data_IF_946630702219
#
_entry.id   IF_946630702219
#
_cell.length_a   1.000
_cell.length_b   1.000
_cell.length_c   1.000
_cell.angle_alpha   90.00
_cell.angle_beta   90.00
_cell.angle_gamma   90.00
#
_symmetry.space_group_name_H-M   'P 1'
#
loop_
_entity.id
_entity.type
_entity.pdbx_description
1 polymer ?
#
# COMPACT_ATOMS: atom_id res chain seq x y z
N UNK A 1 10.98 -2.36 26.41
CA UNK A 1 10.54 -2.92 24.89
C UNK A 1 9.45 -2.97 24.42
N UNK A 2 8.91 -2.70 23.26
CA UNK A 2 7.19 -2.41 23.42
C UNK A 2 6.42 -4.47 23.29
N UNK A 3 5.60 -4.60 23.63
CA UNK A 3 4.74 -5.98 23.98
C UNK A 3 4.47 -6.29 22.89
N UNK A 4 4.85 -7.96 22.81
CA UNK A 4 4.20 -8.83 21.92
C UNK A 4 2.75 -9.51 22.44
N UNK A 5 2.03 -9.05 21.92
CA UNK A 5 0.43 -9.71 22.28
C UNK A 5 0.03 -10.54 21.09
N UNK A 6 -0.29 -11.85 21.87
CA UNK A 6 -0.75 -13.43 21.63
C UNK A 6 -1.67 -14.01 22.11
N UNK A 7 -2.53 -13.08 23.04
CA UNK A 7 -3.85 -13.63 23.69
C UNK A 7 -4.61 -12.71 23.93
N UNK A 8 -4.89 -11.65 22.68
CA UNK A 8 -5.72 -10.89 22.57
C UNK A 8 -5.60 -10.53 21.14
N UNK A 9 -6.97 -9.60 20.65
CA UNK A 9 -7.27 -8.78 19.14
C UNK A 9 -7.62 -7.50 19.16
N UNK A 10 -7.56 -6.86 18.75
CA UNK A 10 -7.48 -5.59 18.41
C UNK A 10 -8.83 -5.02 19.04
N UNK A 11 -10.03 -5.68 17.97
CA UNK A 11 -11.25 -5.46 18.46
C UNK A 11 -11.87 -5.46 20.04
N UNK A 12 -10.73 -6.59 20.67
CA UNK A 12 -10.93 -7.34 22.10
C UNK A 12 -10.55 -5.56 23.09
N UNK A 13 -9.54 -5.56 22.47
CA UNK A 13 -8.65 -4.48 23.51
C UNK A 13 -9.54 -2.96 23.07
N UNK A 14 -10.18 -2.52 21.77
CA UNK A 14 -10.78 -1.54 21.88
C UNK A 14 -10.45 -0.76 21.10
N UNK A 15 -9.53 -1.28 20.03
CA UNK A 15 -8.54 -1.02 18.83
C UNK A 15 -9.40 -1.14 17.43
N UNK A 16 -8.56 -0.11 16.61
CA UNK A 16 -9.06 -0.33 15.41
C UNK A 16 -8.04 0.32 14.60
N UNK A 17 -8.31 0.07 13.31
CA UNK A 17 -7.25 0.46 11.92
C UNK A 17 -7.78 1.71 11.99
N UNK A 18 -7.65 2.98 12.08
CA UNK A 18 -8.21 4.40 11.42
C UNK A 18 -8.02 4.65 10.37
N UNK A 19 -8.87 5.20 9.23
CA UNK A 19 -8.89 5.71 7.94
C UNK A 19 -7.27 6.24 7.79
N UNK A 20 -7.25 6.67 6.43
CA UNK A 20 -5.78 6.97 5.98
C UNK A 20 -6.24 8.45 5.88
N UNK A 21 -6.84 9.16 5.74
CA UNK A 21 -7.84 10.31 5.91
C UNK A 21 -7.82 11.34 7.25
N UNK A 22 -7.68 10.30 7.95
CA UNK A 22 -7.56 10.49 9.87
C UNK A 22 -5.97 11.41 9.86
N UNK A 23 -5.91 11.82 11.41
CA UNK A 23 -4.28 12.56 10.90
C UNK A 23 -3.06 11.46 11.81
N UNK A 24 -2.03 11.98 10.91
CA UNK A 24 -1.19 10.81 10.67
C UNK A 24 0.13 11.68 11.89
N UNK A 25 0.86 11.07 12.11
CA UNK A 25 2.21 11.53 13.05
C UNK A 25 3.33 11.61 12.61
N UNK A 26 3.55 10.51 11.07
CA UNK A 26 4.80 10.87 10.08
C UNK A 26 4.05 9.32 8.85
N UNK A 27 4.71 9.65 7.71
CA UNK A 27 5.09 8.38 6.77
C UNK A 27 6.44 7.57 7.22
N UNK A 28 6.18 6.56 6.87
CA UNK A 28 7.55 5.55 6.93
C UNK A 28 7.67 5.42 5.50
N UNK A 29 8.87 4.88 4.79
CA UNK A 29 9.50 4.66 3.62
C UNK A 29 10.73 3.58 3.84
N UNK A 30 10.91 2.80 3.06
CA UNK A 30 12.00 1.86 2.94
C UNK A 30 12.94 2.15 1.62
N UNK A 31 14.44 2.31 1.66
CA UNK A 31 15.13 2.76 0.61
C UNK A 31 15.50 1.59 -0.46
N UNK A 32 15.05 1.67 -1.76
CA UNK A 32 15.07 0.85 -2.82
C UNK A 32 16.49 0.55 -3.27
N UNK A 33 17.16 -1.05 -2.98
CA UNK A 33 18.33 -1.08 -3.08
C UNK A 33 18.35 -2.45 -3.87
N UNK A 34 17.55 -3.63 -4.19
CA UNK A 34 17.71 -4.49 -4.83
C UNK A 34 17.63 -4.42 -6.37
N UNK A 35 18.91 -4.69 -6.93
CA UNK A 35 19.35 -5.03 -8.13
C UNK A 35 18.80 -5.62 -8.97
N UNK A 36 17.91 -6.89 -8.66
CA UNK A 36 17.43 -7.58 -9.24
C UNK A 36 15.67 -7.42 -9.26
N UNK A 37 15.37 -6.11 -8.92
CA UNK A 37 13.89 -5.86 -9.19
C UNK A 37 13.80 -4.33 -9.41
N UNK A 38 14.89 -3.43 -9.40
CA UNK A 38 15.44 -2.03 -9.70
C UNK A 38 15.98 -1.99 -10.63
N UNK A 39 15.58 -1.80 -12.08
CA UNK A 39 16.67 -1.38 -12.77
C UNK A 39 17.62 -0.61 -12.96
N UNK A 40 18.83 -0.70 -13.38
CA UNK A 40 20.50 -0.05 -13.23
C UNK A 40 20.98 0.70 -11.60
N UNK A 41 20.82 -0.91 -11.40
CA UNK A 41 21.26 -0.68 -9.92
C UNK A 41 20.75 0.13 -8.98
N UNK A 42 18.91 0.32 -9.04
CA UNK A 42 18.02 1.14 -8.48
C UNK A 42 18.04 2.47 -8.63
N UNK A 43 18.85 3.44 -9.22
CA UNK A 43 19.26 4.75 -9.23
C UNK A 43 18.13 5.34 -9.38
N UNK A 44 17.55 5.02 -10.73
CA UNK A 44 16.34 5.65 -10.95
C UNK A 44 15.04 5.13 -10.11
N UNK A 45 15.02 4.39 -9.27
CA UNK A 45 14.14 4.19 -8.30
C UNK A 45 14.05 4.91 -7.01
N UNK A 46 15.52 5.30 -6.95
CA UNK A 46 16.24 6.50 -5.58
C UNK A 46 15.22 7.09 -5.53
N UNK A 47 15.98 8.13 -7.15
CA UNK A 47 15.41 9.30 -7.38
C UNK A 47 14.27 9.30 -7.01
N UNK A 48 12.88 8.64 -7.79
CA UNK A 48 11.90 8.66 -7.54
C UNK A 48 11.22 8.59 -6.47
N UNK A 49 11.76 7.66 -5.61
CA UNK A 49 11.87 7.43 -3.70
C UNK A 49 11.89 8.99 -2.77
N UNK A 50 12.74 9.62 -3.37
CA UNK A 50 13.41 10.60 -3.33
C UNK A 50 12.35 11.77 -3.20
N UNK A 51 11.75 11.89 -4.78
CA UNK A 51 11.29 13.02 -4.67
C UNK A 51 9.78 12.45 -4.69
N UNK A 52 9.36 11.56 -3.74
CA UNK A 52 8.12 10.95 -3.22
C UNK A 52 7.94 11.35 -1.66
N UNK A 53 9.28 11.35 -1.25
CA UNK A 53 9.67 11.89 0.53
C UNK A 53 9.93 13.05 0.41
N UNK A 54 10.26 13.44 -0.50
CA UNK A 54 10.10 15.39 -0.52
C UNK A 54 8.70 15.53 -0.93
N UNK A 55 7.94 15.44 -1.46
CA UNK A 55 6.50 15.73 -1.63
C UNK A 55 6.16 15.71 -0.06
N UNK A 56 5.96 14.45 0.46
CA UNK A 56 5.56 14.17 1.58
C UNK A 56 5.84 15.23 2.63
N UNK A 57 7.12 15.31 2.44
CA UNK A 57 7.68 15.96 3.99
C UNK A 57 7.34 17.81 3.56
N UNK A 58 6.46 18.07 3.05
CA UNK A 58 5.83 19.24 2.47
C UNK A 58 4.88 19.84 3.63
N UNK A 59 4.30 18.81 4.18
CA UNK A 59 2.73 18.16 4.72
C UNK A 59 2.95 17.44 5.93
N UNK A 60 4.10 16.76 6.52
CA UNK A 60 4.45 15.38 7.72
C UNK A 60 5.51 14.89 7.52
N UNK A 61 5.87 14.75 9.04
CA UNK A 61 7.66 14.17 8.82
C UNK A 61 7.59 12.35 8.12
N UNK A 62 8.94 12.72 7.53
CA UNK A 62 9.06 11.52 6.59
C UNK A 62 10.39 10.83 7.66
N UNK A 63 9.94 9.62 7.42
CA UNK A 63 11.17 8.39 7.74
C UNK A 63 11.63 7.35 7.06
N UNK A 64 12.70 7.48 6.78
CA UNK A 64 13.39 6.78 5.52
C UNK A 64 14.36 5.52 6.34
N UNK A 65 13.92 4.11 5.89
CA UNK A 65 14.77 3.41 6.88
C UNK A 65 15.68 2.57 5.10
N UNK A 66 16.94 3.06 5.46
CA UNK A 66 17.86 2.36 4.72
C UNK A 66 19.28 1.40 5.29
N UNK A 67 19.53 0.37 4.34
CA UNK A 67 20.58 -0.42 4.96
C UNK A 67 21.76 0.39 4.83
N UNK A 68 22.70 -0.42 6.10
CA UNK A 68 23.80 -0.04 6.51
C UNK A 68 24.60 0.73 5.11
N UNK A 69 24.63 -0.33 4.17
CA UNK A 69 25.04 -0.02 2.73
C UNK A 69 24.84 1.02 2.08
N UNK A 70 23.51 1.45 1.90
CA UNK A 70 22.66 2.41 1.78
C UNK A 70 22.22 3.71 2.46
N UNK A 71 22.87 3.72 3.94
CA UNK A 71 22.75 4.97 4.49
C UNK A 71 23.23 6.59 4.08
N UNK A 72 24.45 6.12 3.81
CA UNK A 72 25.35 7.37 3.34
C UNK A 72 24.06 8.10 2.12
N UNK A 73 24.28 7.24 0.99
CA UNK A 73 23.51 7.42 -0.42
C UNK A 73 22.08 7.54 -0.16
N UNK A 74 21.36 7.06 0.52
CA UNK A 74 20.01 7.46 1.16
C UNK A 74 20.19 8.91 1.98
N UNK A 75 20.89 9.39 2.63
CA UNK A 75 20.81 10.66 3.49
C UNK A 75 21.27 11.92 2.40
N UNK A 76 22.35 11.42 1.42
CA UNK A 76 22.96 12.13 0.28
C UNK A 76 21.48 12.63 -0.49
N UNK A 77 20.48 11.62 -0.79
CA UNK A 77 19.61 11.97 -1.87
C UNK A 77 18.57 12.93 -1.22
N UNK A 78 18.15 12.55 -0.16
CA UNK A 78 17.30 12.65 0.76
C UNK A 78 17.09 14.37 1.26
N UNK A 79 16.13 15.13 1.27
CA UNK A 79 16.20 16.29 2.21
C UNK A 79 16.66 16.22 3.67
N UNK A 80 16.89 16.82 4.06
CA UNK A 80 17.53 17.32 5.51
C UNK A 80 16.51 17.07 6.49
N UNK A 81 15.48 17.45 6.21
CA UNK A 81 14.08 17.27 7.18
C UNK A 81 13.45 16.17 6.99
N UNK A 82 13.77 15.18 6.35
CA UNK A 82 13.68 13.62 5.95
C UNK A 82 14.60 12.73 7.27
N UNK A 83 14.18 11.87 8.05
CA UNK A 83 14.95 11.30 9.37
C UNK A 83 15.16 9.94 8.24
N UNK A 84 16.70 9.60 8.24
CA UNK A 84 17.11 8.57 8.15
C UNK A 84 17.37 7.58 8.94
N UNK A 85 16.83 6.55 8.94
CA UNK A 85 17.18 4.99 10.02
C UNK A 85 17.77 4.14 9.65
N UNK A 86 19.24 2.98 9.90
CA UNK A 86 18.91 2.22 9.52
C UNK A 86 18.54 0.95 9.85
N UNK A 87 18.00 0.13 8.79
CA UNK A 87 16.99 -1.24 8.71
C UNK A 87 17.27 -1.30 7.68
N UNK A 88 17.72 -3.21 7.55
CA UNK A 88 17.59 -3.42 6.38
C UNK A 88 16.58 -4.29 5.94
N UNK A 89 15.77 -3.98 5.35
CA UNK A 89 14.84 -4.89 4.62
C UNK A 89 15.14 -6.06 3.10
N UNK A 90 14.10 -6.59 2.40
CA UNK A 90 14.94 -7.69 1.40
C UNK A 90 14.46 -6.67 0.08
N UNK A 91 13.53 -5.77 0.05
CA UNK A 91 13.24 -5.17 -0.42
C UNK A 91 12.04 -3.52 -0.06
N UNK A 92 11.42 -2.87 -0.79
CA UNK A 92 11.48 -1.62 -0.34
C UNK A 92 9.89 -1.28 -0.11
N UNK A 93 9.10 -2.39 -0.44
CA UNK A 93 7.27 -2.25 0.27
C UNK A 93 6.83 -1.95 1.46
N UNK A 94 6.96 -1.31 2.09
CA UNK A 94 6.74 -1.04 3.65
C UNK A 94 5.07 -1.32 3.66
N UNK A 95 4.43 -0.61 2.82
CA UNK A 95 3.15 -0.88 2.57
C UNK A 95 2.56 -2.28 2.79
N UNK A 96 3.38 -3.34 2.82
CA UNK A 96 3.19 -4.64 2.95
C UNK A 96 3.80 -5.69 3.89
N UNK A 97 5.14 -5.37 4.05
CA UNK A 97 5.93 -5.95 5.27
C UNK A 97 5.55 -4.91 6.79
N UNK A 98 5.23 -3.90 6.53
CA UNK A 98 5.14 -2.92 7.53
C UNK A 98 4.19 -3.03 8.50
N UNK A 99 3.98 -2.25 9.66
CA UNK A 99 2.69 -2.68 10.48
C UNK A 99 1.81 -1.95 10.13
N UNK A 100 0.33 -2.71 10.42
CA UNK A 100 -1.06 -1.80 10.44
C UNK A 100 -1.33 -1.70 11.88
N UNK A 101 -1.18 0.32 11.83
CA UNK A 101 -1.34 0.56 12.53
C UNK A 101 -2.48 0.33 13.22
N UNK A 102 -2.99 0.81 14.56
CA UNK A 102 -4.27 0.70 15.25
C UNK A 102 -4.71 1.99 16.11
N UNK A 103 -6.17 2.16 16.49
CA UNK A 103 -6.09 3.73 17.52
C UNK A 103 -7.04 3.15 18.57
N UNK A 104 -7.51 3.40 19.26
CA UNK A 104 -7.90 3.38 20.10
C UNK A 104 -8.77 4.90 20.54
N UNK A 105 -10.18 4.67 21.35
CA UNK A 105 -11.01 5.86 21.49
C UNK A 105 -10.11 6.60 22.83
N UNK A 106 -8.60 6.48 23.16
CA UNK A 106 -7.71 7.19 24.02
C UNK A 106 -7.10 7.66 23.46
N UNK A 107 -6.85 7.42 22.47
CA UNK A 107 -5.91 7.79 21.51
C UNK A 107 -4.23 7.23 22.06
N UNK A 108 -4.06 5.87 22.26
CA UNK A 108 -3.42 4.77 22.40
C UNK A 108 -2.99 4.36 20.69
N UNK A 109 -1.88 4.14 20.54
CA UNK A 109 -1.40 2.97 19.35
C UNK A 109 -0.94 2.33 19.49
N UNK A 110 -1.16 1.03 18.67
CA UNK A 110 -0.59 -0.17 18.89
C UNK A 110 -0.28 -0.77 17.23
N UNK A 111 -0.16 -1.57 16.81
CA UNK A 111 -0.30 -2.18 15.50
C UNK A 111 -0.35 -3.82 15.26
N UNK A 112 -0.89 -4.37 14.08
CA UNK A 112 -0.77 -5.48 14.01
C UNK A 112 0.51 -6.07 12.64
N UNK A 113 0.74 -6.83 13.51
CA UNK A 113 2.20 -7.80 13.00
C UNK A 113 1.82 -9.01 11.89
N UNK A 114 1.33 -8.63 10.68
CA UNK A 114 0.81 -10.04 9.98
C UNK A 114 2.37 -10.66 9.36
N UNK A 115 2.22 -11.97 8.79
CA UNK A 115 3.01 -12.87 8.18
C UNK A 115 3.35 -12.10 6.82
N UNK A 116 3.83 -12.17 6.71
CA UNK A 116 4.72 -11.79 5.56
C UNK A 116 5.52 -12.94 4.26
N UNK A 117 4.97 -13.24 2.86
CA UNK A 117 5.13 -14.12 2.40
C UNK A 117 5.83 -13.66 1.05
N UNK A 118 6.04 -12.06 0.82
CA UNK A 118 6.68 -12.03 -0.67
C UNK A 118 5.56 -11.93 -1.70
N UNK A 119 4.33 -11.93 -1.58
CA UNK A 119 2.81 -12.01 -2.08
C UNK A 119 2.42 -13.30 -2.46
N UNK A 120 2.95 -14.50 -1.87
CA UNK A 120 2.80 -15.86 -2.12
C UNK A 120 3.24 -16.65 -1.88
N UNK A 121 4.25 -16.86 -1.26
CA UNK A 121 5.48 -17.81 -0.55
C UNK A 121 5.90 -18.69 -1.30
N UNK A 122 5.71 -19.96 -1.33
CA UNK A 122 5.99 -20.98 -2.03
C UNK A 122 5.33 -20.94 -3.31
N UNK A 123 4.62 -20.40 -3.12
CA UNK A 123 3.48 -20.54 -4.75
C UNK A 123 3.75 -20.38 -5.91
N UNK A 124 3.77 -19.05 -5.45
CA UNK A 124 3.94 -17.52 -6.22
C UNK A 124 4.69 -16.46 -5.63
N UNK A 125 5.03 -16.08 -4.86
CA UNK A 125 6.11 -15.52 -4.32
C UNK A 125 7.04 -14.83 -5.16
N UNK A 126 7.46 -13.60 -4.84
CA UNK A 126 8.12 -12.84 -6.20
C UNK A 126 9.86 -13.43 -5.61
N UNK A 127 9.95 -13.61 -4.49
CA UNK A 127 11.94 -13.36 -4.21
C UNK A 127 11.73 -14.46 -2.85
N UNK A 128 12.47 -15.33 -3.01
CA UNK A 128 13.04 -15.19 -2.00
C UNK A 128 14.93 -15.53 -1.27
N UNK A 129 15.32 -15.44 -0.19
CA UNK A 129 14.61 -15.47 1.05
C UNK A 129 13.69 -13.84 1.13
N UNK A 130 12.32 -13.79 2.25
CA UNK A 130 11.73 -12.79 2.54
C UNK A 130 12.03 -12.69 4.04
N UNK A 131 13.10 -12.98 4.48
CA UNK A 131 13.26 -13.18 6.33
C UNK A 131 13.24 -12.15 6.87
N UNK A 132 13.88 -10.59 6.21
CA UNK A 132 14.18 -9.38 6.23
C UNK A 132 13.03 -8.43 6.32
N UNK A 133 12.05 -8.67 5.40
CA UNK A 133 10.70 -8.41 5.18
C UNK A 133 9.92 -8.10 6.24
N UNK A 134 9.76 -9.88 6.35
CA UNK A 134 9.03 -10.21 7.71
C UNK A 134 9.42 -10.12 9.31
N UNK A 135 10.25 -9.03 9.25
CA UNK A 135 10.57 -8.41 10.43
C UNK A 135 10.66 -7.05 10.58
N UNK A 136 10.14 -6.28 9.28
CA UNK A 136 9.98 -4.75 9.02
C UNK A 136 9.17 -4.20 10.21
N UNK A 137 7.81 -4.91 10.18
CA UNK A 137 6.54 -4.63 11.04
C UNK A 137 7.23 -4.11 12.62
N UNK A 138 7.94 -5.25 13.23
CA UNK A 138 8.28 -5.61 14.26
C UNK A 138 9.35 -4.20 14.51
N UNK A 139 10.00 -4.17 13.79
CA UNK A 139 11.31 -3.15 13.83
C UNK A 139 10.81 -1.71 13.88
N UNK A 140 9.86 -1.33 13.03
CA UNK A 140 9.23 -0.08 13.31
C UNK A 140 8.62 -0.05 14.67
N UNK A 141 7.83 -0.88 14.97
CA UNK A 141 7.30 -1.49 16.47
C UNK A 141 7.79 -0.85 17.26
N UNK A 142 9.08 -1.24 17.42
CA UNK A 142 10.35 -0.93 17.68
C UNK A 142 10.97 0.48 17.93
N UNK A 143 11.03 0.81 17.09
CA UNK A 143 11.55 2.30 17.31
C UNK A 143 10.22 3.32 17.53
N UNK A 144 8.91 3.14 16.91
CA UNK A 144 8.30 3.57 17.97
C UNK A 144 7.72 3.87 19.21
N UNK A 145 8.31 2.34 20.07
CA UNK A 145 7.62 2.05 21.43
C UNK A 145 6.18 1.26 21.25
N UNK A 146 5.49 1.50 20.22
CA UNK A 146 4.52 0.74 20.04
C UNK A 146 3.97 -0.94 20.49
N UNK A 147 3.11 -1.45 21.12
CA UNK A 147 3.18 -2.67 21.43
C UNK A 147 2.47 -2.97 19.63
N UNK A 148 2.43 -4.86 19.56
CA UNK A 148 2.40 -5.38 18.64
C UNK A 148 1.55 -6.88 18.72
N UNK A 149 -0.17 -6.62 18.40
CA UNK A 149 -0.59 -7.89 17.82
C UNK A 149 -0.10 -8.88 16.77
N UNK A 150 0.57 -10.01 17.02
CA UNK A 150 1.08 -10.83 16.13
C UNK A 150 0.01 -11.69 15.65
N UNK A 151 0.75 -12.24 14.62
CA UNK A 151 -0.28 -13.41 13.99
C UNK A 151 0.60 -13.92 12.63
N UNK A 152 1.32 -14.99 13.45
CA UNK A 152 2.32 -15.67 12.60
C UNK A 152 1.50 -16.60 11.75
N UNK A 153 0.64 -17.25 11.71
CA UNK A 153 0.13 -18.06 10.68
C UNK A 153 -1.31 -17.46 10.00
N UNK A 154 -0.78 -16.15 9.90
CA UNK A 154 -1.94 -15.51 8.93
C UNK A 154 -1.55 -14.04 7.91
N UNK A 155 -1.49 -14.51 6.60
CA UNK A 155 -0.50 -13.41 5.82
C UNK A 155 -1.30 -12.45 5.20
N UNK A 156 -0.87 -11.36 5.35
CA UNK A 156 -1.81 -10.16 4.80
C UNK A 156 -0.84 -8.85 4.57
N UNK A 157 -1.01 -8.32 3.43
CA UNK A 157 0.29 -7.23 3.21
C UNK A 157 -0.78 -6.11 3.85
N UNK A 158 -0.44 -4.80 3.42
CA UNK A 158 -1.34 -3.87 4.02
C UNK A 158 -1.90 -3.37 2.62
N UNK A 159 -1.64 -3.17 1.41
CA UNK A 159 -2.15 -3.11 0.39
C UNK A 159 -2.99 -3.56 -0.41
N UNK A 160 -3.51 -5.00 0.44
CA UNK A 160 -4.68 -5.50 0.16
C UNK A 160 -5.79 -5.58 0.60
N UNK A 161 -6.20 -4.44 1.77
CA UNK A 161 -6.43 -3.64 2.66
C UNK A 161 -7.13 -2.13 2.64
N UNK A 162 -8.22 -1.82 2.59
CA UNK A 162 -8.52 -0.40 2.58
C UNK A 162 -9.70 -0.20 3.77
N UNK A 163 -9.59 0.93 4.89
CA UNK A 163 -10.30 0.75 5.75
C UNK A 163 -11.14 2.52 5.55
N UNK A 164 -12.42 2.46 6.36
CA UNK A 164 -13.01 3.75 6.54
C UNK A 164 -12.92 4.58 7.65
N UNK A 165 -12.59 3.40 8.46
CA UNK A 165 -11.96 4.23 9.77
C UNK A 165 -13.10 3.80 10.82
N UNK A 166 -14.64 3.79 10.12
CA UNK A 166 -16.10 3.07 10.64
C UNK A 166 -16.61 1.75 10.71
N UNK A 167 -15.69 1.12 10.09
CA UNK A 167 -16.02 -0.22 10.71
C UNK A 167 -16.10 -1.24 9.14
N UNK A 168 -15.91 -0.70 8.25
CA UNK A 168 -15.99 -1.23 6.83
C UNK A 168 -14.39 -1.18 6.07
N UNK A 169 -14.49 -2.61 5.77
CA UNK A 169 -13.12 -2.61 5.03
C UNK A 169 -13.21 -3.15 3.01
N UNK A 170 -12.27 -2.72 2.71
CA UNK A 170 -12.19 -3.50 1.21
C UNK A 170 -11.41 -3.90 1.34
N UNK A 171 -11.41 -4.75 0.40
CA UNK A 171 -10.44 -6.12 -0.15
C UNK A 171 -10.66 -6.72 -1.87
N UNK A 172 -10.18 -7.91 -2.22
CA UNK A 172 -10.37 -8.55 -3.16
C UNK A 172 -10.18 -9.72 -3.13
N UNK A 173 -11.09 -10.59 -3.57
CA UNK A 173 -11.65 -12.28 -3.46
C UNK A 173 -10.10 -12.55 -4.45
N UNK A 174 -9.27 -11.98 -5.72
CA UNK A 174 -8.51 -12.48 -6.22
C UNK A 174 -6.96 -12.51 -4.83
N UNK A 175 -6.74 -11.47 -3.92
CA UNK A 175 -5.49 -11.42 -3.24
C UNK A 175 -5.93 -12.50 -2.35
N UNK A 176 -6.88 -12.04 -1.35
CA UNK A 176 -7.15 -12.77 0.23
C UNK A 176 -7.47 -14.10 0.10
N UNK A 177 -8.07 -14.41 -1.18
CA UNK A 177 -8.42 -16.03 -1.32
C UNK A 177 -7.51 -17.05 -1.99
N UNK A 178 -6.43 -16.50 -3.10
CA UNK A 178 -5.30 -16.84 -3.30
C UNK A 178 -4.68 -18.30 -2.78
N UNK A 179 -4.14 -19.01 -3.34
CA UNK A 179 -3.66 -20.43 -2.74
C UNK A 179 -2.40 -19.38 -2.20
N UNK A 180 -1.82 -18.67 -2.87
CA UNK A 180 -0.48 -17.96 -1.67
C UNK A 180 -0.26 -17.36 -0.68
N UNK A 181 -1.35 -17.33 -0.09
CA UNK A 181 -1.81 -16.15 1.40
C UNK A 181 -1.83 -17.52 2.24
N UNK A 182 -3.46 -17.76 2.37
CA UNK A 182 -4.44 -18.55 3.57
C UNK A 182 -5.00 -19.76 2.86
N UNK A 183 -4.17 -20.53 2.50
CA UNK A 183 -4.79 -21.42 2.15
C UNK A 183 -5.84 -22.68 2.83
N UNK A 184 -5.53 -22.94 4.07
CA UNK A 184 -6.51 -23.32 4.79
C UNK A 184 -7.29 -22.64 5.43
N UNK A 185 -7.88 -21.69 5.01
CA UNK A 185 -8.71 -21.00 5.66
C UNK A 185 -9.99 -20.05 4.49
N UNK A 186 -11.16 -20.09 4.96
CA UNK A 186 -12.61 -20.01 4.22
C UNK A 186 -12.58 -18.32 4.08
N UNK A 187 -13.98 -17.71 3.34
CA UNK A 187 -13.38 -16.48 3.35
C UNK A 187 -14.44 -15.91 4.73
N UNK A 188 -15.07 -17.20 5.65
CA UNK A 188 -15.47 -16.22 6.96
C UNK A 188 -14.40 -16.09 7.80
N UNK A 189 -13.57 -17.51 8.06
CA UNK A 189 -12.53 -17.21 8.48
C UNK A 189 -11.82 -15.80 8.60
N UNK A 190 -11.56 -15.93 7.11
CA UNK A 190 -10.51 -14.49 6.52
C UNK A 190 -11.34 -13.34 6.97
N UNK A 191 -12.62 -13.25 6.60
CA UNK A 191 -13.29 -11.97 7.21
C UNK A 191 -13.37 -12.16 9.05
N UNK A 192 -13.54 -12.99 9.47
CA UNK A 192 -13.64 -13.17 11.02
C UNK A 192 -12.15 -12.39 11.57
N UNK A 193 -10.90 -12.40 10.78
CA UNK A 193 -9.41 -12.22 10.92
C UNK A 193 -9.50 -10.61 10.84
N UNK A 194 -9.94 -10.25 9.59
CA UNK A 194 -9.91 -8.64 9.62
C UNK A 194 -11.03 -8.16 10.29
N UNK A 195 -12.12 -8.72 10.41
CA UNK A 195 -12.93 -7.75 11.54
C UNK A 195 -12.17 -8.20 12.82
N UNK A 196 -11.66 -8.68 13.37
CA UNK A 196 -10.83 -8.90 15.21
C UNK A 196 -9.65 -7.83 14.68
N UNK A 197 -8.95 -7.99 13.64
CA UNK A 197 -7.55 -7.02 13.49
C UNK A 197 -7.87 -5.85 13.37
N UNK A 198 -8.78 -5.75 12.52
CA UNK A 198 -8.62 -4.41 11.88
C UNK A 198 -10.09 -3.32 12.45
N UNK A 199 -10.87 -3.93 13.99
CA UNK A 199 -11.80 -3.49 14.43
C UNK A 199 -13.16 -3.04 13.42
N UNK A 200 -13.54 -3.77 12.05
CA UNK A 200 -14.45 -3.55 11.40
C UNK A 200 -15.55 -4.48 11.76
N UNK A 201 -16.68 -4.40 10.95
CA UNK A 201 -18.04 -5.30 11.24
C UNK A 201 -18.55 -5.54 9.97
N UNK A 202 -17.63 -5.10 8.69
CA UNK A 202 -18.42 -5.21 7.56
C UNK A 202 -17.07 -5.17 6.21
N UNK A 203 -16.89 -6.27 5.82
CA UNK A 203 -15.74 -6.70 4.32
C UNK A 203 -16.40 -6.59 3.58
N UNK A 204 -15.95 -5.85 2.32
CA UNK A 204 -16.29 -5.51 0.92
C UNK A 204 -15.59 -5.90 0.19
N UNK A 205 -15.66 -7.44 -0.46
CA UNK A 205 -15.24 -8.20 -1.64
C UNK A 205 -15.29 -7.45 -3.20
N UNK A 206 -14.23 -6.62 -3.31
CA UNK A 206 -14.17 -6.77 -5.18
C UNK A 206 -14.13 -7.85 -5.28
N UNK A 207 -14.52 -8.42 -6.46
CA UNK A 207 -14.06 -9.91 -7.02
C UNK A 207 -12.45 -9.90 -7.74
N UNK A 208 -12.03 -9.16 -8.48
CA UNK A 208 -10.98 -9.24 -9.18
C UNK A 208 -9.96 -7.67 -8.92
N UNK A 209 -8.75 -8.09 -8.90
CA UNK A 209 -8.07 -6.60 -8.77
C UNK A 209 -7.43 -6.58 -10.30
N UNK A 210 -6.34 -5.76 -10.63
CA UNK A 210 -5.60 -5.38 -12.06
C UNK A 210 -4.44 -5.38 -12.21
N UNK A 211 -3.67 -6.28 -11.17
CA UNK A 211 -2.26 -6.97 -10.84
C UNK A 211 -2.24 -8.99 -10.47
N UNK A 212 -2.73 -9.33 -11.55
CA UNK A 212 -2.61 -10.89 -11.28
C UNK A 212 -1.34 -11.40 -11.23
N UNK A 213 -0.32 -10.69 -11.94
CA UNK A 213 1.32 -11.33 -11.72
C UNK A 213 2.37 -11.26 -10.12
N UNK A 214 1.72 -9.89 -10.00
CA UNK A 214 2.34 -9.52 -8.60
C UNK A 214 1.82 -9.70 -7.42
N UNK A 215 1.05 -8.87 -6.80
CA UNK A 215 0.29 -8.74 -5.74
C UNK A 215 -1.06 -9.86 -5.61
N UNK A 216 -1.94 -10.59 -7.02
CA UNK A 216 -2.52 -10.71 -6.59
C UNK A 216 -3.97 -9.61 -7.08
N UNK A 217 -3.60 -9.06 -7.55
CA UNK A 217 -4.99 -7.94 -7.90
C UNK A 217 -5.22 -7.00 -5.90
N UNK A 218 -4.22 -6.08 -5.65
CA UNK A 218 -4.35 -5.53 -4.31
C UNK A 218 -5.16 -4.53 -4.35
N UNK A 219 -6.15 -4.15 -3.44
CA UNK A 219 -6.98 -2.92 -3.51
C UNK A 219 -6.91 -1.74 -3.67
N UNK A 220 -5.67 -1.55 -3.46
CA UNK A 220 -5.01 0.11 -2.99
C UNK A 220 -4.75 0.37 -4.50
N UNK A 221 -4.45 -0.32 -5.37
CA UNK A 221 -4.74 0.12 -6.98
C UNK A 221 -6.40 -0.39 -7.92
N UNK A 222 -6.77 -0.17 -7.10
CA UNK A 222 -8.55 -0.73 -7.59
C UNK A 222 -9.40 0.35 -6.78
N UNK A 223 -9.32 0.54 -5.56
CA UNK A 223 -10.33 1.64 -5.21
C UNK A 223 -9.86 1.93 -3.75
N UNK A 224 -10.25 2.96 -3.05
CA UNK A 224 -9.50 3.39 -1.48
C UNK A 224 -10.92 4.55 -1.08
N UNK A 225 -11.12 4.42 0.38
CA UNK A 225 -12.12 5.24 0.74
C UNK A 225 -11.15 6.73 1.08
N UNK A 226 -11.81 7.98 0.25
CA UNK A 226 -11.54 9.17 0.68
C UNK A 226 -12.28 9.88 1.66
N UNK A 227 -13.84 9.41 1.74
CA UNK A 227 -13.98 9.93 3.02
C UNK A 227 -15.37 8.80 3.71
N UNK A 228 -15.29 9.25 5.19
CA UNK A 228 -17.09 8.22 5.64
C UNK A 228 -17.99 7.93 4.46
N UNK A 229 -18.30 6.78 3.93
CA UNK A 229 -18.89 6.69 3.16
C UNK A 229 -18.75 6.67 1.35
N UNK A 230 -17.87 7.45 1.22
CA UNK A 230 -17.16 8.04 -0.32
C UNK A 230 -15.92 6.85 -0.68
N UNK A 231 -16.17 6.65 -1.90
CA UNK A 231 -15.04 5.70 -2.42
C UNK A 231 -14.77 6.27 -3.39
N UNK A 232 -13.20 5.82 -3.86
CA UNK A 232 -12.29 6.30 -5.41
C UNK A 232 -12.80 4.81 -5.84
N UNK A 233 -12.87 4.47 -7.13
CA UNK A 233 -12.58 3.74 -8.06
C UNK A 233 -11.95 3.93 -9.72
N UNK A 234 -10.53 2.93 -10.02
CA UNK A 234 -10.30 3.30 -11.22
C UNK A 234 -11.63 3.34 -12.00
N UNK A 235 -11.41 3.63 -13.33
CA UNK A 235 -12.14 4.04 -14.16
C UNK A 235 -11.69 4.15 -15.98
N UNK A 236 -12.32 3.28 -16.64
CA UNK A 236 -12.03 4.04 -17.73
C UNK A 236 -13.08 3.92 -19.02
N UNK A 237 -13.73 4.60 -20.20
CA UNK A 237 -14.54 3.85 -20.92
C UNK A 237 -13.48 3.37 -22.65
N UNK A 238 -12.64 3.28 -22.21
CA UNK A 238 -11.69 2.22 -23.46
C UNK A 238 -12.02 1.23 -23.52
N UNK A 239 -12.62 0.36 -24.29
CA UNK A 239 -13.02 -0.98 -24.16
C UNK A 239 -11.85 -2.05 -24.68
N UNK A 240 -11.03 -1.14 -25.38
CA UNK A 240 -9.40 -1.73 -25.26
C UNK A 240 -8.08 -2.00 -24.45
N UNK A 241 -8.67 -1.05 -23.25
CA UNK A 241 -8.06 -0.71 -22.16
C UNK A 241 -7.89 -2.25 -21.52
N UNK A 242 -6.34 -2.86 -21.31
CA UNK A 242 -5.80 -4.10 -20.36
C UNK A 242 -7.52 -4.18 -19.39
N UNK A 243 -7.75 -3.28 -18.54
CA UNK A 243 -8.31 -3.54 -17.16
C UNK A 243 -9.62 -2.38 -17.00
N UNK A 244 -10.19 -2.53 -18.31
CA UNK A 244 -11.59 -2.54 -19.08
C UNK A 244 -12.40 -3.22 -17.93
N UNK A 245 -12.16 -4.53 -17.88
CA UNK A 245 -13.74 -5.23 -17.40
C UNK A 245 -13.05 -5.19 -15.85
N UNK A 246 -12.33 -5.04 -15.52
CA UNK A 246 -12.07 -5.19 -13.73
C UNK A 246 -12.43 -3.36 -13.00
N UNK A 247 -12.28 -2.34 -13.83
CA UNK A 247 -12.72 -1.28 -13.32
C UNK A 247 -14.36 -1.01 -13.75
N UNK A 248 -14.65 -1.56 -14.38
CA UNK A 248 -16.23 -1.56 -14.65
C UNK A 248 -16.62 -2.61 -13.68
N UNK A 249 -16.59 -4.13 -13.59
CA UNK A 249 -17.31 -4.93 -12.23
C UNK A 249 -16.95 -4.07 -10.93
N UNK A 250 -15.99 -3.37 -10.83
CA UNK A 250 -15.46 -3.00 -9.53
C UNK A 250 -16.34 -1.99 -9.16
N UNK A 251 -16.65 -0.89 -9.92
CA UNK A 251 -17.19 -0.17 -9.54
C UNK A 251 -18.84 -0.01 -9.75
N UNK A 252 -19.33 -1.01 -10.79
CA UNK A 252 -20.89 -1.30 -10.86
C UNK A 252 -20.84 -2.29 -9.20
N UNK A 253 -19.86 -2.65 -8.93
CA UNK A 253 -20.15 -3.56 -7.65
C UNK A 253 -20.45 -2.54 -6.04
N UNK A 254 -19.44 -1.24 -6.37
CA UNK A 254 -19.37 -0.84 -5.01
C UNK A 254 -20.54 0.41 -5.00
N UNK A 255 -21.32 0.72 -6.46
CA UNK A 255 -22.28 1.53 -6.59
C UNK A 255 -23.23 0.56 -5.77
N UNK A 256 -23.42 -0.46 -5.75
CA UNK A 256 -24.54 -0.91 -4.68
C UNK A 256 -24.81 -1.82 -3.65
N UNK A 257 -23.48 -1.25 -3.17
CA UNK A 257 -22.78 -1.42 -1.59
C UNK A 257 -23.08 -0.22 -0.67
N UNK A 258 -23.30 -0.94 0.67
CA UNK A 258 -23.33 0.41 1.65
C UNK A 258 -22.30 0.20 2.59
N UNK A 259 -21.56 1.02 3.27
CA UNK A 259 -20.37 0.90 4.40
C UNK A 259 -21.46 -0.04 5.59
N UNK A 260 -20.51 -0.45 6.85
CA UNK A 260 -20.56 -0.47 8.08
C UNK A 260 -21.87 0.14 8.91
N UNK A 261 -22.68 1.33 8.51
CA UNK A 261 -23.22 2.28 8.99
C UNK A 261 -24.55 2.19 7.99
N UNK A 262 -24.39 1.35 7.15
CA UNK A 262 -25.82 1.22 6.45
C UNK A 262 -26.03 2.57 5.29
N UNK A 263 -24.74 3.47 5.27
CA UNK A 263 -24.88 4.42 4.01
C UNK A 263 -24.45 3.72 2.55
N UNK A 264 -25.20 4.24 1.48
CA UNK A 264 -25.31 3.84 0.04
C UNK A 264 -23.63 4.81 0.27
N UNK A 265 -22.86 3.69 -0.66
CA UNK A 265 -21.14 4.27 -1.66
C UNK A 265 -21.48 5.76 -2.22
N UNK A 266 -21.25 6.64 -2.14
CA UNK A 266 -20.85 7.34 -3.16
C UNK A 266 -19.47 6.96 -4.03
N UNK A 267 -19.48 6.67 -5.26
CA UNK A 267 -18.39 6.23 -5.60
C UNK A 267 -18.11 7.66 -6.79
N UNK A 268 -16.69 7.47 -7.12
CA UNK A 268 -16.28 8.22 -7.76
C UNK A 268 -15.27 8.06 -8.48
N UNK A 269 -15.02 8.07 -10.21
CA UNK A 269 -14.20 7.38 -10.63
C UNK A 269 -12.58 8.04 -11.21
N UNK A 270 -12.09 7.80 -10.63
CA UNK A 270 -10.86 8.23 -11.25
C UNK A 270 -10.26 7.23 -12.38
N UNK A 271 -9.78 8.05 -13.45
CA UNK A 271 -8.60 7.73 -14.89
C UNK A 271 -8.30 6.34 -14.17
N UNK A 272 -7.75 5.21 -15.38
CA UNK A 272 -6.26 5.23 -15.62
C UNK A 272 -5.96 5.66 -16.67
N UNK A 273 -4.13 5.30 -16.68
CA UNK A 273 -3.41 5.42 -17.84
C UNK A 273 -4.25 6.14 -19.09
N UNK A 274 -3.86 6.67 -19.93
CA UNK A 274 -4.74 6.59 -21.67
C UNK A 274 -4.12 5.36 -22.03
N UNK A 275 -2.67 4.95 -21.95
CA UNK A 275 -1.71 3.85 -22.44
C UNK A 275 -1.39 2.98 -21.49
N UNK A 276 -1.85 1.73 -21.90
CA UNK A 276 -0.77 1.02 -20.39
C UNK A 276 0.60 1.30 -20.52
N UNK A 277 1.20 1.75 -19.07
CA UNK A 277 2.62 1.84 -19.26
C UNK A 277 3.64 -0.02 -19.09
N UNK A 278 4.63 0.45 -20.17
CA UNK A 278 5.17 -1.19 -20.55
C UNK A 278 6.71 -0.84 -20.01
N UNK A 279 6.93 -2.05 -19.03
CA UNK A 279 8.49 -2.36 -18.41
C UNK A 279 9.61 -2.00 -19.98
N UNK A 280 10.59 -1.31 -19.58
CA UNK A 280 11.48 -1.12 -20.66
C UNK A 280 12.72 -1.00 -19.67
N UNK A 281 13.71 -1.48 -20.46
CA UNK A 281 15.25 -1.36 -19.87
C UNK A 281 15.49 -2.93 -18.57
N UNK A 282 14.95 -4.26 -19.01
CA UNK A 282 14.68 -5.11 -18.06
C UNK A 282 16.09 -5.57 -17.98
N UNK A 283 16.93 -5.31 -19.49
CA UNK A 283 18.25 -6.18 -19.52
C UNK A 283 19.38 -5.60 -18.32
N UNK A 284 18.51 -4.13 -17.90
CA UNK A 284 19.49 -3.68 -16.74
C UNK A 284 19.03 -3.91 -15.38
N UNK A 285 18.14 -5.38 -15.38
CA UNK A 285 17.73 -6.03 -13.92
C UNK A 285 18.85 -7.04 -13.99
N UNK A 286 19.27 -7.45 -12.43
CA UNK A 286 20.42 -8.33 -12.55
C UNK A 286 19.13 -9.60 -12.22
N UNK A 287 19.83 -10.59 -12.61
CA UNK A 287 19.03 -11.98 -12.54
C UNK A 287 19.59 -12.81 -11.42
N UNK A 288 19.02 -12.81 -10.61
CA UNK A 288 18.77 -13.65 -8.97
C UNK A 288 18.46 -14.79 -9.03
N UNK A 289 18.87 -16.08 -8.41
CA UNK A 289 18.08 -17.34 -8.16
C UNK A 289 16.90 -16.91 -7.07
N UNK A 290 15.90 -17.51 -6.93
CA UNK A 290 14.97 -17.02 -6.46
C UNK A 290 13.92 -15.84 -6.46
N UNK A 291 14.18 -15.15 -7.59
CA UNK A 291 13.49 -14.16 -8.11
C UNK A 291 12.67 -13.93 -9.26
N UNK A 292 11.57 -13.62 -9.35
CA UNK A 292 10.44 -13.80 -11.09
C UNK A 292 11.21 -12.68 -11.44
N UNK A 293 12.00 -13.33 -12.67
CA UNK A 293 12.83 -12.01 -13.75
C UNK A 293 11.42 -11.68 -14.00
N UNK A 294 11.87 -10.11 -14.32
CA UNK A 294 11.00 -9.03 -15.63
C UNK A 294 11.64 -9.05 -16.76
N UNK A 295 10.68 -9.07 -17.43
CA UNK A 295 10.81 -8.68 -19.38
C UNK A 295 10.57 -7.14 -19.86
N UNK A 296 10.70 -6.64 -20.28
CA UNK A 296 10.79 -5.97 -21.57
C UNK A 296 9.48 -6.13 -21.97
N UNK A 297 8.80 -4.84 -22.08
CA UNK A 297 7.23 -5.50 -22.14
C UNK A 297 5.99 -5.90 -21.93
N UNK A 298 6.54 -6.04 -20.68
CA UNK A 298 5.22 -6.55 -19.64
C UNK A 298 4.25 -5.34 -19.11
N UNK A 299 2.99 -5.92 -18.59
CA UNK A 299 2.73 -4.18 -18.44
C UNK A 299 3.19 -4.27 -16.90
N UNK A 300 3.29 -2.95 -16.94
CA UNK A 300 3.58 -2.44 -15.14
C UNK A 300 2.05 -1.52 -14.25
N UNK A 301 2.00 -2.04 -13.50
CA UNK A 301 1.23 -1.33 -12.39
C UNK A 301 1.01 0.09 -12.67
N UNK A 302 0.34 1.14 -13.39
CA UNK A 302 0.47 2.46 -13.44
C UNK A 302 -0.92 2.32 -13.30
N UNK A 303 -1.43 2.73 -11.80
CA UNK A 303 -2.79 3.14 -11.12
C UNK A 303 -2.68 4.40 -10.50
N UNK A 304 -3.63 5.51 -11.27
CA UNK A 304 -3.73 6.76 -10.15
C UNK A 304 -3.91 6.68 -8.99
N UNK A 305 -4.96 5.30 -8.23
CA UNK A 305 -5.85 4.74 -7.37
C UNK A 305 -4.40 4.69 -6.35
N UNK A 306 -3.26 4.11 -6.73
CA UNK A 306 -2.11 4.03 -5.58
C UNK A 306 -1.74 5.72 -5.17
N UNK A 307 -2.42 6.56 -4.60
CA UNK A 307 -1.99 7.66 -4.07
C UNK A 307 -1.92 7.35 -2.72
N UNK A 308 -1.12 8.56 -2.08
CA UNK A 308 -0.98 8.17 -0.62
C UNK A 308 -1.73 9.71 -0.33
N UNK A 309 -2.38 9.59 1.26
CA UNK A 309 -3.49 10.76 1.57
C UNK A 309 -2.26 10.88 3.32
N UNK A 310 -1.93 12.49 2.70
CA UNK A 310 -0.84 12.86 4.20
C UNK A 310 -1.89 14.07 4.76
N UNK A 311 -1.66 14.30 5.91
CA UNK A 311 -1.94 15.41 6.20
C UNK A 311 -1.64 16.61 5.65
N UNK A 312 -3.32 17.35 5.01
CA UNK A 312 -3.65 18.48 4.31
C UNK A 312 -3.24 18.10 2.75
N UNK A 313 -2.55 17.35 2.21
CA UNK A 313 -2.17 16.98 1.02
C UNK A 313 -2.52 14.93 0.63
N UNK A 314 -2.50 15.41 -0.85
CA UNK A 314 -2.91 13.83 -1.45
C UNK A 314 -1.10 13.86 -2.32
N UNK A 315 -0.71 12.80 -2.64
CA UNK A 315 0.48 12.28 -3.57
C UNK A 315 0.26 11.42 -4.37
N UNK A 316 0.37 12.35 -5.53
CA UNK A 316 -0.25 11.47 -6.84
C UNK A 316 0.41 11.15 -8.06
N UNK A 317 0.59 9.51 -8.17
CA UNK A 317 1.85 9.04 -9.50
C UNK A 317 1.14 9.84 -10.16
N UNK A 318 2.22 10.32 -11.22
CA UNK A 318 2.40 10.67 -12.72
C UNK A 318 3.34 9.69 -13.24
N UNK A 319 2.66 9.16 -14.76
CA UNK A 319 3.58 8.23 -15.55
C UNK A 319 3.90 9.29 -16.75
N UNK A 320 3.88 10.55 -16.86
CA UNK A 320 3.95 11.36 -18.02
C UNK A 320 3.21 11.09 -19.37
N UNK A 321 1.82 10.19 -18.96
CA UNK A 321 0.47 10.09 -19.34
C UNK A 321 -0.17 11.29 -19.96
N UNK A 322 -1.33 11.02 -20.91
CA UNK A 322 -1.57 12.70 -21.31
C UNK A 322 -3.12 12.44 -20.13
N UNK A 323 -2.98 11.76 -19.40
CA UNK A 323 -4.50 11.62 -18.47
C UNK A 323 -3.73 12.22 -16.75
N UNK A 324 -2.81 12.16 -16.88
CA UNK A 324 -1.99 12.77 -15.68
C UNK A 324 -2.62 14.48 -15.25
N UNK A 325 -3.02 14.99 -16.09
CA UNK A 325 -3.56 16.31 -15.73
C UNK A 325 -4.85 16.16 -14.94
N UNK A 326 -5.64 15.25 -16.06
CA UNK A 326 -7.28 14.48 -15.41
C UNK A 326 -7.10 13.94 -14.61
N UNK A 327 -6.17 13.02 -14.44
CA UNK A 327 -5.90 12.61 -12.76
C UNK A 327 -5.92 13.30 -11.50
N UNK A 328 -5.17 14.68 -11.56
CA UNK A 328 -4.76 15.45 -10.56
C UNK A 328 -6.36 16.04 -10.46
N UNK A 329 -7.25 16.69 -11.25
CA UNK A 329 -8.03 17.01 -11.21
C UNK A 329 -9.01 16.27 -10.88
N UNK A 330 -9.15 15.18 -10.96
CA UNK A 330 -10.03 14.18 -10.42
C UNK A 330 -10.39 13.58 -8.51
N UNK A 331 -8.59 13.82 -8.38
CA UNK A 331 -8.41 14.06 -7.06
C UNK A 331 -8.75 15.30 -6.62
N UNK A 332 -8.17 16.23 -6.85
CA UNK A 332 -8.55 17.71 -5.88
C UNK A 332 -9.99 17.54 -5.83
N UNK A 333 -11.21 17.36 -6.77
CA UNK A 333 -12.13 17.35 -6.62
C UNK A 333 -12.84 16.28 -5.34
N UNK A 334 -12.17 15.14 -5.16
CA UNK A 334 -12.28 14.19 -4.26
C UNK A 334 -12.08 14.70 -2.34
N UNK A 335 -11.07 15.75 -2.96
CA UNK A 335 -10.29 16.28 -2.04
C UNK A 335 -10.36 17.50 -1.47
N UNK A 336 -10.81 18.57 -1.79
CA UNK A 336 -11.56 19.76 -2.00
C UNK A 336 -10.40 20.76 -0.57
N UNK A 337 -9.84 20.12 0.70
CA UNK A 337 -9.96 20.63 1.57
C UNK A 337 -7.86 20.20 2.07
N UNK A 338 -7.72 19.37 0.45
CA UNK A 338 -6.20 19.13 0.59
C UNK A 338 -5.59 19.53 -0.91
N UNK A 339 -3.90 19.64 -0.62
CA UNK A 339 -3.25 19.99 -2.06
C UNK A 339 -3.31 18.68 -2.58
N UNK A 340 -3.25 18.01 -3.89
CA UNK A 340 -2.91 17.26 -4.39
C UNK A 340 -1.39 17.82 -5.13
N UNK A 341 -0.51 16.90 -4.63
CA UNK A 341 0.46 17.13 -5.65
C UNK A 341 1.19 15.92 -6.41
N UNK A 342 1.15 15.83 -7.47
CA UNK A 342 2.13 15.39 -8.65
C UNK A 342 3.16 14.89 -8.77
N UNK A 343 3.78 13.72 -8.82
CA UNK A 343 4.77 13.36 -8.65
C UNK A 343 5.12 12.11 -9.88
N UNK A 344 6.58 12.17 -10.84
CA UNK A 344 6.70 11.24 -11.52
C UNK A 344 7.01 9.61 -10.67
N UNK A 345 6.81 8.99 -11.04
CA UNK A 345 6.58 7.76 -10.65
C UNK A 345 6.86 6.28 -11.61
N UNK A 346 6.91 6.23 -12.61
CA UNK A 346 7.03 5.46 -13.56
C UNK A 346 8.01 4.22 -13.11
N UNK A 347 9.31 4.96 -12.59
CA UNK A 347 10.17 4.07 -12.11
C UNK A 347 9.79 3.10 -11.22
N UNK A 348 8.82 3.79 -10.04
CA UNK A 348 8.32 2.89 -9.29
C UNK A 348 7.33 1.91 -9.57
N UNK A 349 6.60 1.87 -10.52
CA UNK A 349 5.38 1.35 -11.62
C UNK A 349 6.56 0.33 -12.25
N UNK A 350 6.92 0.25 -12.45
CA UNK A 350 8.61 -0.49 -13.21
C UNK A 350 9.14 -1.36 -12.20
N UNK A 351 9.13 -1.52 -10.83
CA UNK A 351 9.07 -2.32 -9.51
C UNK A 351 8.10 -3.32 -8.82
N UNK A 352 7.13 -2.76 -9.70
CA UNK A 352 5.64 -3.85 -9.27
C UNK A 352 4.87 -2.93 -8.52
N UNK A 353 4.59 -1.44 -8.74
CA UNK A 353 4.03 -0.87 -7.29
C UNK A 353 3.78 0.53 -7.36
N UNK A 354 3.48 1.12 -6.55
CA UNK A 354 3.60 2.69 -6.94
C UNK A 354 3.63 3.47 -5.15
N UNK A 355 3.12 5.08 -5.19
CA UNK A 355 2.96 5.60 -4.07
C UNK A 355 2.43 4.88 -2.89
N UNK A 356 1.56 4.57 -2.97
CA UNK A 356 0.87 3.94 -1.73
C UNK A 356 1.82 2.43 -0.95
N UNK A 357 1.86 1.73 -2.11
CA UNK A 357 2.78 0.36 -1.91
C UNK A 357 4.04 0.92 -1.11
N UNK A 358 4.82 2.43 -1.40
CA UNK A 358 6.28 2.14 -0.70
C UNK A 358 6.07 3.23 0.38
N UNK A 359 5.17 3.33 1.00
CA UNK A 359 4.66 4.31 1.91
C UNK A 359 3.51 3.54 3.32
N UNK A 360 4.15 3.89 4.38
CA UNK A 360 3.48 3.43 5.51
C UNK A 360 2.82 4.85 6.64
N UNK A 361 1.58 4.81 6.95
CA UNK A 361 1.66 6.11 7.75
C UNK A 361 0.79 5.44 9.15
N UNK A 362 1.98 6.42 10.07
CA UNK A 362 1.73 6.02 11.45
C UNK A 362 0.65 6.86 12.26
N UNK A 363 -0.26 7.03 12.45
CA UNK A 363 -1.61 7.53 13.04
C UNK A 363 -0.77 8.30 14.03
N UNK A 364 -1.58 9.73 14.37
CA UNK A 364 -1.02 10.70 15.51
C UNK A 364 -2.29 10.28 16.31
N UNK A 365 -1.73 9.50 17.43
CA UNK A 365 -1.98 9.25 19.03
C UNK A 365 -2.79 10.97 19.69
N UNK A 366 -3.89 10.49 19.89
CA UNK A 366 -4.55 11.67 20.38
C UNK A 366 -4.32 11.37 22.00
N UNK A 367 -3.87 12.63 22.34
CA UNK A 367 -3.56 12.80 23.74
C UNK A 367 -5.02 13.65 24.49
#
# INVERSE_FOLDING_TARGET
>A
MPRRIENSTPLADGYRMPAEFEPQKRIWMLWPERCDNWRMGAKPAQKAFADVARAIAEFEPVTVCASAAQYANARAMLPPEVTVVEMSANDAWVRDCGPTFLVNDKGDVRAADWAFNAWGGLYDGLYFPWDKDAQVAQKICEICGVDRYVTPDFVLEGGSIHVDGEGTVLTTEMCLLSPGRNPDLNREQIERMLCEYLGCSKVLWIKDGIDPDETNGHIDDVACFVAPGEVACIWTDDESHPFYREARDAYEFLCEQTDAKGRRLKVHKLTLTKKPVYLEGADTIDSAEGTLPRRDGEVSIASYMNFLIVNGGVILPQYGDENDALAIKQVQAMFPDRRVVGVMTREVAYGGGNIHCITQQEPLARR
#
